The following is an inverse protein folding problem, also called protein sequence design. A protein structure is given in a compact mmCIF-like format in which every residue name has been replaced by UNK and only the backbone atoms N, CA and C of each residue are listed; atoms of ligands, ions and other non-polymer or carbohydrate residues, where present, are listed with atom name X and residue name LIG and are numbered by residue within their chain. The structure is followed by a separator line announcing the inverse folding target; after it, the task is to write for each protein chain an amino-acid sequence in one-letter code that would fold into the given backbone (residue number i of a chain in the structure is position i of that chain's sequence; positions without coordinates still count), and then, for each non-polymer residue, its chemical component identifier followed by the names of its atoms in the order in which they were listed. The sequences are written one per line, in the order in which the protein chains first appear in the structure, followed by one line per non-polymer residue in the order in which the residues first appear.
data_IF_755147167881
#
_entry.id   IF_755147167881
#
_cell.length_a   1.000
_cell.length_b   1.000
_cell.length_c   1.000
_cell.angle_alpha   90.00
_cell.angle_beta   90.00
_cell.angle_gamma   90.00
#
_symmetry.space_group_name_H-M   'P 1'
#
loop_
_entity.id
_entity.type
_entity.pdbx_description
1 polymer ?
#
# COMPACT_ATOMS: atom_id res chain seq x y z
N UNK A 1 14.79 2.63 13.01
CA UNK A 1 13.94 2.13 14.41
C UNK A 1 12.84 1.10 13.98
N UNK A 2 12.97 0.09 15.18
CA UNK A 2 11.98 -0.74 15.30
C UNK A 2 10.25 -0.45 15.08
N UNK A 3 9.43 -1.18 14.18
CA UNK A 3 7.85 -1.30 14.96
C UNK A 3 7.76 -2.10 15.88
N UNK A 4 8.16 -2.31 16.73
CA UNK A 4 7.63 -3.35 17.93
C UNK A 4 6.86 -2.09 18.56
N UNK A 5 5.58 -3.08 18.95
CA UNK A 5 4.15 -1.67 19.54
C UNK A 5 3.77 -0.64 18.56
N UNK A 6 4.07 -0.19 17.39
CA UNK A 6 3.46 0.28 17.09
C UNK A 6 2.31 -0.45 16.03
N UNK A 7 0.87 0.22 16.25
CA UNK A 7 -0.10 0.38 15.51
C UNK A 7 -0.14 1.07 14.19
N UNK A 8 -0.29 -0.35 12.90
CA UNK A 8 -0.33 -0.09 11.63
C UNK A 8 -1.86 -0.25 11.12
N UNK A 9 -2.24 0.68 10.44
CA UNK A 9 -3.35 0.31 10.02
C UNK A 9 -3.28 0.31 8.16
N UNK A 10 -3.97 -1.10 8.02
CA UNK A 10 -3.59 -1.40 6.55
C UNK A 10 -4.99 -1.75 5.81
N UNK A 11 -4.98 -0.50 4.78
CA UNK A 11 -6.02 -1.09 3.95
C UNK A 11 -5.90 -1.93 2.42
N UNK A 12 -7.10 -2.73 2.60
CA UNK A 12 -6.52 -3.77 1.13
C UNK A 12 -5.31 -4.90 1.57
N UNK A 13 -5.72 -5.66 3.23
CA UNK A 13 -4.48 -5.97 3.81
C UNK A 13 -4.75 -7.40 3.57
N UNK A 14 -5.88 -7.98 2.79
CA UNK A 14 -6.21 -9.55 2.82
C UNK A 14 -5.25 -10.16 2.19
N UNK A 15 -4.66 -9.77 1.25
CA UNK A 15 -3.59 -10.04 0.30
C UNK A 15 -2.76 -9.46 -0.48
N UNK A 16 -1.88 -9.98 -1.05
CA UNK A 16 -0.74 -9.25 -2.01
C UNK A 16 0.42 -8.40 -1.32
N UNK A 17 0.94 -7.27 -1.35
CA UNK A 17 1.19 -6.20 -1.02
C UNK A 17 1.01 -6.10 0.65
N UNK A 18 -0.32 -5.46 0.38
CA UNK A 18 -0.52 -5.45 1.85
C UNK A 18 -0.76 -6.13 2.92
N UNK A 19 -1.08 -7.64 2.48
CA UNK A 19 -0.67 -8.43 3.21
C UNK A 19 0.85 -8.48 3.78
N UNK A 20 1.46 -9.14 2.79
CA UNK A 20 3.40 -8.96 3.19
C UNK A 20 3.98 -7.55 3.66
N UNK A 21 3.08 -6.19 3.49
CA UNK A 21 3.85 -5.56 4.71
C UNK A 21 3.18 -5.68 6.31
N UNK A 22 2.22 -6.29 6.18
CA UNK A 22 1.43 -6.59 7.35
C UNK A 22 2.49 -7.38 8.19
N UNK A 23 2.45 -8.70 7.16
CA UNK A 23 3.67 -9.92 8.20
C UNK A 23 5.30 -9.11 8.30
N UNK A 24 5.93 -8.19 7.30
CA UNK A 24 6.99 -7.63 7.74
C UNK A 24 7.38 -7.24 9.40
N UNK A 25 5.92 -6.29 8.84
CA UNK A 25 6.08 -5.49 9.97
C UNK A 25 5.73 -6.12 12.12
N UNK A 26 4.85 -6.96 11.61
CA UNK A 26 4.33 -8.10 12.97
C UNK A 26 5.96 -8.97 13.35
N UNK A 27 6.90 -9.64 12.30
CA UNK A 27 8.09 -9.87 12.53
C UNK A 27 8.89 -8.62 13.87
N UNK A 28 8.51 -7.51 13.62
CA UNK A 28 8.82 -6.71 14.77
C UNK A 28 8.38 -6.48 15.91
N UNK A 29 7.21 -7.64 16.12
CA UNK A 29 5.77 -7.07 17.07
C UNK A 29 4.67 -6.10 17.00
N UNK A 30 4.65 -5.74 15.70
CA UNK A 30 3.90 -4.45 15.66
C UNK A 30 2.67 -5.16 15.95
N UNK A 31 1.60 -3.86 15.87
CA UNK A 31 0.13 -4.02 16.21
C UNK A 31 -0.14 -3.96 14.63
N UNK A 32 -1.34 -4.64 14.20
CA UNK A 32 -1.63 -4.60 12.78
C UNK A 32 -3.62 -4.84 12.26
N UNK A 33 -3.68 -3.47 11.91
CA UNK A 33 -4.92 -3.29 11.76
C UNK A 33 -4.65 -4.11 10.03
N UNK A 34 -5.86 -5.05 9.62
CA UNK A 34 -5.89 -5.63 8.16
C UNK A 34 -7.28 -5.28 8.03
N UNK A 35 -7.51 -4.41 7.59
CA UNK A 35 -8.91 -3.61 7.02
C UNK A 35 -8.76 -3.90 5.17
N UNK A 36 -10.06 -4.69 4.72
CA UNK A 36 -10.30 -4.93 3.49
C UNK A 36 -11.33 -5.55 3.80
N UNK A 37 -12.76 -5.38 2.26
CA UNK A 37 -13.59 -6.10 2.75
C UNK A 37 -13.91 -7.86 1.96
N UNK A 38 -12.63 -8.29 2.31
CA UNK A 38 -12.57 -10.01 2.39
C UNK A 38 -12.24 -10.81 2.97
N UNK A 39 -14.07 -10.66 4.10
CA UNK A 39 -14.30 -11.51 5.39
C UNK A 39 -14.11 -12.65 4.91
N UNK A 40 -14.91 -12.81 3.73
CA UNK A 40 -15.46 -14.58 3.64
C UNK A 40 -14.33 -15.37 2.31
N UNK A 41 -13.87 -16.18 2.50
CA UNK A 41 -12.91 -17.22 1.26
C UNK A 41 -14.10 -16.85 0.23
N UNK A 42 -12.92 -16.42 -0.97
CA UNK A 42 -13.48 -16.46 -2.43
C UNK A 42 -12.80 -17.66 -3.57
N UNK A 43 -13.89 -17.99 -4.05
CA UNK A 43 -13.24 -19.21 -5.11
C UNK A 43 -11.86 -18.94 -6.55
N UNK A 44 -12.03 -17.55 -6.59
CA UNK A 44 -10.18 -17.26 -7.26
C UNK A 44 -9.57 -16.28 -6.29
N UNK A 45 -10.10 -15.76 -5.32
CA UNK A 45 -9.02 -14.92 -4.72
C UNK A 45 -8.14 -15.69 -3.33
N UNK A 46 -7.16 -15.66 -3.15
CA UNK A 46 -6.67 -15.96 -2.06
C UNK A 46 -6.47 -15.32 -0.71
N UNK A 47 -6.58 -15.20 0.33
CA UNK A 47 -7.16 -14.57 1.45
C UNK A 47 -7.83 -13.93 1.76
N UNK A 48 -8.71 -13.71 3.26
CA UNK A 48 -9.12 -12.89 3.92
C UNK A 48 -8.59 -12.28 5.30
N UNK A 49 -9.19 -11.14 5.33
CA UNK A 49 -8.98 -10.38 6.94
C UNK A 49 -8.70 -11.22 8.39
N UNK A 50 -9.13 -12.97 7.91
CA UNK A 50 -9.57 -13.35 9.09
C UNK A 50 -8.04 -14.40 9.03
N UNK A 51 -7.79 -14.88 7.88
CA UNK A 51 -6.82 -15.61 7.45
C UNK A 51 -5.06 -15.00 7.86
N UNK A 52 -5.02 -13.77 7.29
CA UNK A 52 -4.36 -12.66 7.53
C UNK A 52 -4.13 -12.30 8.74
N UNK A 53 -4.88 -12.02 9.96
CA UNK A 53 -4.91 -12.21 11.19
C UNK A 53 -3.88 -13.56 11.45
N UNK A 54 -4.82 -14.25 11.85
CA UNK A 54 -3.95 -15.62 12.15
C UNK A 54 -2.10 -15.66 11.96
N UNK A 55 -2.02 -15.42 10.05
CA UNK A 55 -0.57 -15.18 9.77
C UNK A 55 0.49 -14.09 10.72
N UNK A 56 -0.26 -13.12 10.83
CA UNK A 56 0.16 -11.50 11.71
C UNK A 56 0.43 -12.59 13.13
N UNK A 57 -0.52 -13.29 13.92
CA UNK A 57 -0.35 -13.63 14.80
C UNK A 57 1.05 -14.52 15.18
N UNK A 58 0.94 -15.70 14.24
CA UNK A 58 2.01 -16.40 13.92
C UNK A 58 3.23 -15.78 13.79
N UNK A 59 3.47 -14.37 12.98
CA UNK A 59 4.70 -13.94 12.57
C UNK A 59 5.25 -13.56 13.66
N UNK A 60 4.23 -13.01 14.84
CA UNK A 60 4.75 -11.98 16.60
C UNK A 60 4.43 -11.14 16.47
N UNK A 61 3.37 -10.50 15.88
CA UNK A 61 2.70 -9.21 15.94
C UNK A 61 1.29 -9.40 16.80
N UNK A 62 0.33 -8.30 16.62
CA UNK A 62 -0.66 -8.29 17.21
C UNK A 62 -1.96 -8.06 15.73
N UNK A 63 -3.16 -8.70 16.18
CA UNK A 63 -3.79 -8.72 14.66
C UNK A 63 -5.88 -8.05 15.07
N UNK A 64 -5.57 -6.96 14.81
CA UNK A 64 -7.19 -6.86 14.49
C UNK A 64 -7.67 -6.66 13.08
N UNK A 65 -8.50 -7.45 12.63
CA UNK A 65 -9.34 -7.85 11.42
C UNK A 65 -10.61 -6.82 11.28
N UNK A 66 -10.91 -5.80 10.40
CA UNK A 66 -11.53 -5.40 9.83
C UNK A 66 -12.28 -5.51 8.88
N UNK A 67 -13.49 -5.84 8.35
CA UNK A 67 -14.20 -5.78 7.64
C UNK A 67 -14.51 -4.28 6.93
N UNK A 68 -13.77 -3.55 6.03
CA UNK A 68 -14.08 -2.12 5.70
C UNK A 68 -14.34 -1.78 4.03
N UNK A 69 -14.79 -1.59 3.67
CA UNK A 69 -15.14 -0.76 2.50
C UNK A 69 -14.56 0.83 2.48
N UNK A 70 -13.48 1.02 1.61
CA UNK A 70 -12.21 1.95 1.56
C UNK A 70 -13.36 3.43 0.89
N UNK A 71 -14.57 2.96 0.19
CA UNK A 71 -15.29 4.03 -0.07
C UNK A 71 -16.67 4.85 0.99
N UNK A 72 -16.60 3.84 1.65
CA UNK A 72 -17.74 4.43 2.80
C UNK A 72 -16.97 5.09 3.98
N UNK A 73 -17.15 6.72 4.00
CA UNK A 73 -16.59 7.17 4.88
C UNK A 73 -16.72 7.08 6.56
N UNK A 74 -18.43 6.79 6.47
CA UNK A 74 -18.63 6.40 7.85
C UNK A 74 -18.01 5.02 8.44
N UNK A 75 -17.99 4.36 7.75
CA UNK A 75 -17.14 2.77 8.06
C UNK A 75 -15.84 2.90 8.10
N UNK A 76 -15.10 4.10 7.35
CA UNK A 76 -13.73 4.51 7.46
C UNK A 76 -13.60 5.00 8.97
N UNK A 77 -14.12 5.66 9.17
CA UNK A 77 -14.55 6.65 10.93
C UNK A 77 -14.50 5.55 11.64
N UNK A 78 -15.00 4.52 11.80
CA UNK A 78 -15.74 3.91 12.72
C UNK A 78 -14.56 2.71 12.90
N UNK A 79 -13.83 2.33 11.70
CA UNK A 79 -12.98 1.73 11.58
C UNK A 79 -11.58 2.24 12.65
N UNK A 80 -11.41 3.20 12.06
CA UNK A 80 -10.28 3.98 12.69
C UNK A 80 -10.33 4.11 14.23
N UNK A 81 -11.71 4.26 14.73
CA UNK A 81 -11.99 4.52 16.16
C UNK A 81 -11.97 3.16 16.80
N UNK A 82 -12.53 1.95 16.29
CA UNK A 82 -12.25 0.72 16.51
C UNK A 82 -10.91 0.16 16.82
N UNK A 83 -10.00 0.58 15.77
CA UNK A 83 -8.35 -0.04 15.94
C UNK A 83 -7.76 1.13 17.12
N UNK A 84 -7.99 2.52 16.78
CA UNK A 84 -7.33 3.00 17.82
C UNK A 84 -8.24 3.25 19.80
N UNK A 85 -9.15 2.35 19.75
CA UNK A 85 -9.54 1.99 20.95
C UNK A 85 -8.74 0.91 21.41
N UNK A 86 -8.71 0.10 19.98
CA UNK A 86 -8.36 -1.35 20.47
C UNK A 86 -6.81 -1.83 20.84
N UNK A 87 -5.28 -0.73 20.32
CA UNK A 87 -4.52 -0.95 20.63
C UNK A 87 -3.80 0.53 21.26
N UNK A 88 -4.84 1.36 21.61
CA UNK A 88 -4.22 2.71 22.46
C UNK A 88 -3.78 3.89 21.17
N UNK A 89 -4.12 3.39 20.00
CA UNK A 89 -3.50 4.68 18.60
C UNK A 89 -3.40 4.01 17.96
N UNK A 90 -2.55 4.95 16.50
CA UNK A 90 -2.74 4.56 14.98
C UNK A 90 -1.39 5.18 15.26
N UNK A 91 -0.11 4.40 14.61
CA UNK A 91 1.24 5.71 14.37
C UNK A 91 1.29 5.29 13.01
N UNK A 92 0.95 4.20 11.97
CA UNK A 92 1.42 4.43 11.11
C UNK A 92 -0.48 4.52 9.75
N UNK A 93 -0.60 5.23 9.10
CA UNK A 93 -2.04 4.53 7.59
C UNK A 93 -1.23 4.07 6.58
N UNK A 94 -1.54 2.66 6.35
CA UNK A 94 -1.26 2.31 4.62
C UNK A 94 -1.87 2.30 3.66
N UNK A 95 -1.95 3.40 2.84
CA UNK A 95 -3.44 3.24 1.55
C UNK A 95 -2.92 2.06 0.82
N UNK A 96 -3.06 0.71 0.77
CA UNK A 96 -2.75 0.36 -0.11
C UNK A 96 -3.89 -0.38 -1.02
N UNK A 97 -5.38 -0.23 -0.17
CA UNK A 97 -6.27 -0.70 -0.84
C UNK A 97 -6.45 -0.10 -2.69
N UNK A 98 -6.80 -0.96 -3.59
CA UNK A 98 -6.49 -0.26 -4.80
C UNK A 98 -7.30 -0.84 -5.98
N UNK A 99 -8.38 -0.62 -7.17
CA UNK A 99 -8.53 -0.89 -8.11
C UNK A 99 -7.67 -0.30 -9.56
N UNK A 100 -7.59 -1.83 -10.04
CA UNK A 100 -7.11 -1.50 -11.43
C UNK A 100 -8.07 -2.16 -12.46
N UNK A 101 -7.79 -1.16 -13.49
CA UNK A 101 -7.82 -1.65 -14.88
C UNK A 101 -7.17 -0.61 -16.44
N UNK A 102 -6.58 -1.44 -16.97
CA UNK A 102 -5.76 -1.43 -17.60
C UNK A 102 -6.23 -0.68 -19.23
N UNK A 103 -7.37 0.00 -19.55
CA UNK A 103 -8.15 0.37 -20.52
C UNK A 103 -7.80 1.59 -21.11
N UNK A 104 -7.82 2.08 -22.21
CA UNK A 104 -7.68 3.67 -22.55
C UNK A 104 -9.29 4.43 -22.60
N UNK A 105 -9.19 5.59 -22.86
CA UNK A 105 -10.46 6.41 -22.60
C UNK A 105 -11.66 5.80 -23.55
N UNK A 106 -11.39 5.61 -24.66
CA UNK A 106 -12.66 4.54 -25.60
C UNK A 106 -13.17 3.76 -25.77
N UNK A 107 -12.34 2.92 -24.28
CA UNK A 107 -13.27 1.53 -24.25
C UNK A 107 -13.77 1.38 -22.37
N UNK A 108 -13.17 2.24 -21.65
CA UNK A 108 -13.14 2.21 -20.24
C UNK A 108 -15.06 2.75 -19.84
N UNK A 109 -15.45 1.57 -19.53
CA UNK A 109 -16.92 2.08 -18.66
C UNK A 109 -16.73 3.53 -17.79
N UNK A 110 -17.77 4.43 -17.89
CA UNK A 110 -16.96 5.36 -16.68
C UNK A 110 -17.78 4.98 -15.24
N UNK A 111 -18.55 4.10 -15.44
CA UNK A 111 -18.64 3.49 -13.61
C UNK A 111 -17.54 2.86 -13.46
N UNK A 112 -16.81 2.21 -14.12
CA UNK A 112 -15.41 1.42 -13.93
C UNK A 112 -14.22 2.72 -13.15
N UNK A 113 -14.73 3.98 -14.24
CA UNK A 113 -14.07 5.01 -14.20
C UNK A 113 -13.84 5.68 -12.15
N UNK A 114 -14.85 5.71 -11.93
CA UNK A 114 -15.28 5.82 -10.98
C UNK A 114 -15.42 5.26 -9.76
N UNK A 115 -15.55 3.68 -10.10
CA UNK A 115 -14.90 2.65 -8.97
C UNK A 115 -13.40 2.81 -8.36
N UNK A 116 -12.81 3.22 -9.56
CA UNK A 116 -10.94 3.26 -9.64
C UNK A 116 -11.19 4.87 -8.67
N UNK A 117 -11.56 5.60 -8.81
CA UNK A 117 -11.31 6.71 -8.22
C UNK A 117 -11.76 6.86 -6.86
N UNK A 118 -12.59 6.26 -6.96
CA UNK A 118 -13.55 6.23 -5.36
C UNK A 118 -12.35 5.71 -4.98
N UNK A 119 -11.93 4.51 -4.83
CA UNK A 119 -11.10 3.30 -4.17
C UNK A 119 -9.09 3.91 -4.34
N UNK A 120 -9.01 4.39 -5.36
CA UNK A 120 -7.92 4.94 -5.36
C UNK A 120 -7.40 6.29 -4.77
N UNK A 121 -7.84 7.02 -5.43
CA UNK A 121 -8.12 8.64 -4.97
C UNK A 121 -8.69 9.15 -3.62
N UNK A 122 -9.96 8.80 -3.90
CA UNK A 122 -10.98 9.74 -2.87
C UNK A 122 -10.57 9.06 -1.46
N UNK A 123 -10.76 7.42 -1.44
CA UNK A 123 -10.06 6.53 -0.44
C UNK A 123 -8.84 7.14 -0.11
N UNK A 124 -7.77 7.86 -0.32
CA UNK A 124 -6.83 8.00 0.61
C UNK A 124 -7.04 9.11 0.99
N UNK A 125 -7.59 10.32 0.41
CA UNK A 125 -7.91 11.63 1.41
C UNK A 125 -9.00 11.20 2.39
N UNK A 126 -9.84 10.07 2.21
CA UNK A 126 -11.15 9.76 3.67
C UNK A 126 -9.87 9.02 4.89
N UNK A 127 -9.57 7.56 4.11
CA UNK A 127 -8.83 7.41 4.98
C UNK A 127 -7.43 7.95 6.17
N UNK A 128 -6.82 8.86 5.83
CA UNK A 128 -5.72 9.72 5.73
C UNK A 128 -6.53 11.09 6.87
N UNK A 129 -7.67 11.41 6.52
CA UNK A 129 -8.66 12.47 7.44
C UNK A 129 -9.07 11.99 8.55
N UNK A 130 -9.70 10.61 8.54
CA UNK A 130 -10.27 9.70 9.53
C UNK A 130 -9.08 8.93 10.54
N UNK A 131 -7.87 9.18 9.87
CA UNK A 131 -6.29 8.75 10.79
C UNK A 131 -5.23 9.41 11.93
N UNK A 132 -6.00 10.67 10.95
CA UNK A 132 -5.06 12.01 11.26
C UNK A 132 -5.25 12.84 13.08
N UNK A 133 -6.58 12.87 13.40
CA UNK A 133 -6.26 12.56 15.31
C UNK A 133 -5.35 11.73 15.65
N UNK A 134 -5.24 10.65 15.46
CA UNK A 134 -4.45 9.45 16.26
C UNK A 134 -3.05 9.37 16.06
N UNK A 135 -2.82 10.15 14.52
CA UNK A 135 -1.09 10.28 13.94
C UNK A 135 -0.77 11.34 14.57
N UNK A 136 -1.25 12.10 14.76
CA UNK A 136 -0.98 13.99 15.28
C UNK A 136 -0.76 13.14 17.58
N UNK A 137 -1.99 12.05 17.56
CA UNK A 137 -1.13 11.49 19.04
C UNK A 137 0.11 10.75 18.70
N UNK A 138 0.44 10.42 18.19
CA UNK A 138 1.39 9.12 17.69
C UNK A 138 2.92 9.75 18.54
N UNK A 139 3.36 8.95 19.75
CA UNK A 139 4.61 9.69 20.17
C UNK A 139 6.06 9.61 19.43
N UNK A 140 5.94 9.08 18.11
CA UNK A 140 6.82 8.28 17.32
C UNK A 140 7.00 9.34 16.27
N UNK A 141 5.77 10.22 16.10
CA UNK A 141 5.18 11.10 14.70
C UNK A 141 4.49 10.04 13.60
N UNK A 142 3.28 10.33 13.36
CA UNK A 142 2.69 9.68 12.34
C UNK A 142 2.97 9.26 11.35
N UNK A 143 3.36 8.04 10.68
CA UNK A 143 3.35 8.09 9.47
C UNK A 143 1.87 7.45 8.34
N UNK A 144 2.03 8.15 6.87
CA UNK A 144 1.27 8.04 6.05
C UNK A 144 2.08 7.36 4.90
N UNK A 145 1.61 6.19 4.29
CA UNK A 145 2.40 5.91 3.27
C UNK A 145 1.23 5.36 2.23
N UNK A 146 1.69 6.00 0.85
CA UNK A 146 0.30 5.32 -0.34
C UNK A 146 1.12 4.75 -1.09
N UNK A 147 0.69 3.66 -1.60
CA UNK A 147 1.11 2.89 -2.71
C UNK A 147 0.51 3.31 -3.74
N UNK A 148 1.23 4.80 -4.52
CA UNK A 148 1.50 5.21 -5.86
C UNK A 148 2.38 5.68 -6.42
N UNK A 149 2.23 5.89 -7.65
CA UNK A 149 3.75 5.99 -8.23
C UNK A 149 4.35 7.18 -8.62
N UNK A 150 5.64 6.94 -8.91
CA UNK A 150 6.13 8.65 -9.32
C UNK A 150 5.28 9.51 -10.28
N UNK A 151 5.63 10.72 -10.77
CA UNK A 151 4.94 11.55 -11.72
C UNK A 151 5.57 11.59 -12.86
N UNK A 152 5.47 10.59 -13.33
CA UNK A 152 6.25 10.44 -14.77
C UNK A 152 5.14 11.35 -16.10
N UNK A 153 5.04 12.46 -16.49
CA UNK A 153 4.56 12.77 -17.20
C UNK A 153 4.93 12.78 -18.68
N UNK A 154 5.24 11.52 -19.26
CA UNK A 154 5.77 11.24 -20.91
C UNK A 154 4.35 10.44 -21.05
N UNK A 155 3.98 10.92 -21.98
CA UNK A 155 2.66 10.57 -22.93
C UNK A 155 2.31 9.12 -23.28
N UNK A 156 3.13 8.40 -23.24
CA UNK A 156 3.38 6.23 -22.97
C UNK A 156 2.21 6.03 -21.98
N UNK A 157 2.42 7.02 -20.64
CA UNK A 157 1.54 6.38 -19.72
C UNK A 157 0.25 7.04 -19.72
N UNK A 158 -0.03 7.77 -20.34
CA UNK A 158 -1.67 7.96 -20.33
C UNK A 158 -2.19 7.52 -21.46
N UNK A 159 -1.57 7.40 -22.69
CA UNK A 159 -2.32 6.66 -23.98
C UNK A 159 -3.02 5.67 -24.26
N UNK A 160 -2.70 4.76 -23.00
CA UNK A 160 -2.56 3.42 -23.06
C UNK A 160 -3.85 2.77 -22.07
N UNK A 161 -3.47 3.66 -20.99
CA UNK A 161 -4.11 3.76 -19.72
C UNK A 161 -4.76 4.88 -18.68
N UNK A 162 -4.84 6.15 -19.43
CA UNK A 162 -4.97 7.47 -18.95
C UNK A 162 -5.75 7.09 -17.66
N UNK A 163 -7.23 6.72 -17.93
CA UNK A 163 -8.26 6.64 -16.97
C UNK A 163 -7.12 6.15 -15.22
N UNK A 164 -6.47 4.55 -15.66
CA UNK A 164 -5.99 4.44 -14.75
C UNK A 164 -4.78 5.10 -14.00
N UNK A 165 -3.97 5.90 -14.63
CA UNK A 165 -2.85 6.82 -14.48
C UNK A 165 -3.30 8.24 -13.50
N UNK A 166 -4.75 8.71 -14.20
CA UNK A 166 -5.15 9.84 -13.71
C UNK A 166 -5.53 9.31 -12.18
N UNK A 167 -6.04 8.46 -11.27
CA UNK A 167 -6.52 7.67 -10.35
C UNK A 167 -5.24 7.71 -10.02
N UNK A 168 -4.11 6.91 -9.96
CA UNK A 168 -2.89 6.65 -9.60
C UNK A 168 -1.91 8.24 -9.02
N UNK A 169 -2.20 8.68 -9.95
CA UNK A 169 -1.80 10.39 -9.69
C UNK A 169 -2.01 11.07 -9.01
N UNK A 170 -3.51 11.16 -8.85
CA UNK A 170 -4.31 11.90 -7.61
C UNK A 170 -3.52 11.52 -6.29
N UNK A 171 -3.49 10.30 -6.26
CA UNK A 171 -2.66 9.59 -4.69
C UNK A 171 -1.49 10.20 -4.79
N UNK A 172 -0.40 10.36 -5.84
CA UNK A 172 0.89 11.10 -6.00
C UNK A 172 0.63 12.44 -5.34
N UNK A 173 -0.29 13.37 -5.74
CA UNK A 173 -0.65 14.77 -5.68
C UNK A 173 -1.03 14.49 -4.49
N UNK A 174 -1.96 14.03 -3.71
CA UNK A 174 -2.49 13.88 -2.33
C UNK A 174 -1.14 14.10 -1.69
N UNK A 175 -0.22 13.12 -1.99
CA UNK A 175 0.77 12.69 -1.11
C UNK A 175 1.59 13.90 -0.78
N UNK A 176 1.92 14.71 -1.87
CA UNK A 176 2.80 15.39 -1.88
C UNK A 176 1.93 16.79 -1.29
N UNK A 177 0.69 17.13 -1.42
CA UNK A 177 -0.01 18.16 -0.71
C UNK A 177 -0.25 17.64 0.95
N UNK A 178 -0.42 16.59 1.10
CA UNK A 178 -0.60 16.27 2.57
C UNK A 178 1.26 15.82 3.37
N UNK A 179 2.28 15.68 2.51
CA UNK A 179 3.90 15.94 3.42
C UNK A 179 3.51 17.17 3.96
N UNK A 180 3.51 18.13 3.13
CA UNK A 180 3.34 20.35 3.40
C UNK A 180 2.62 20.26 4.60
N UNK A 181 0.92 19.91 4.37
CA UNK A 181 -0.09 20.37 5.55
C UNK A 181 0.15 19.51 6.79
N UNK A 182 0.60 18.53 6.52
CA UNK A 182 0.80 17.50 7.72
C UNK A 182 1.93 18.32 8.56
N UNK A 183 2.82 18.74 7.77
CA UNK A 183 4.07 18.66 8.53
C UNK A 183 4.19 19.22 9.96
N UNK A 184 3.53 20.55 10.12
CA UNK A 184 2.99 21.27 11.46
C UNK A 184 2.11 19.89 12.59
N UNK A 185 2.36 19.02 12.27
CA UNK A 185 2.03 18.31 13.13
C UNK A 185 3.13 16.62 13.35
N UNK A 186 4.71 17.11 12.47
CA UNK A 186 5.42 16.20 12.86
C UNK A 186 5.18 15.04 11.93
N UNK A 187 3.72 14.79 11.09
CA UNK A 187 3.33 13.46 10.77
C UNK A 187 4.57 13.42 9.20
N UNK A 188 5.13 12.16 8.54
CA UNK A 188 5.48 11.54 7.12
C UNK A 188 4.73 11.54 6.47
N UNK A 189 4.52 12.18 5.13
CA UNK A 189 3.81 11.14 4.40
C UNK A 189 4.41 11.06 3.07
N UNK A 190 4.53 9.75 2.45
CA UNK A 190 5.15 9.27 1.14
C UNK A 190 4.65 8.66 0.55
N UNK A 191 4.75 8.60 -0.63
CA UNK A 191 4.67 7.04 -1.78
C UNK A 191 5.03 6.06 -1.88
N UNK A 192 5.21 4.76 -2.18
CA UNK A 192 5.53 4.19 -2.58
C UNK A 192 4.91 3.17 -4.40
N UNK A 193 6.01 2.75 -5.06
CA UNK A 193 5.99 1.95 -5.92
C UNK A 193 7.14 0.80 -6.37
N UNK A 194 6.47 -0.22 -7.23
CA UNK A 194 7.53 -0.70 -7.36
C UNK A 194 8.53 -0.73 -8.96
N UNK A 195 9.47 -1.12 -8.44
CA UNK A 195 10.23 -0.96 -10.23
C UNK A 195 10.22 -1.75 -11.08
N UNK A 196 9.64 -3.20 -10.53
CA UNK A 196 9.22 -4.01 -11.27
C UNK A 196 7.65 -4.50 -11.16
N UNK A 197 7.71 -5.22 -11.81
CA UNK A 197 6.11 -6.19 -11.95
C UNK A 197 5.84 -6.92 -10.35
N UNK A 198 5.11 -6.88 -9.58
CA UNK A 198 5.23 -7.57 -8.82
C UNK A 198 3.80 -8.91 -8.74
N UNK A 199 4.35 -9.78 -8.09
CA UNK A 199 3.55 -11.14 -8.75
C UNK A 199 2.21 -10.81 -7.55
N UNK A 200 1.37 -10.56 -8.01
CA UNK A 200 -0.22 -10.41 -6.81
C UNK A 200 -1.40 -11.09 -7.86
N UNK A 201 -2.37 -11.59 -7.09
CA UNK A 201 -3.38 -11.85 -7.87
C UNK A 201 -4.49 -10.62 -8.37
N UNK A 202 -4.00 -9.82 -8.46
CA UNK A 202 -4.35 -8.41 -8.68
C UNK A 202 -4.26 -8.32 -10.29
N UNK A 203 -2.35 -8.57 -10.50
CA UNK A 203 -2.06 -8.77 -11.50
C UNK A 203 -2.59 -9.60 -12.24
N UNK A 204 -2.40 -11.27 -11.84
CA UNK A 204 -3.03 -12.22 -12.79
C UNK A 204 -4.71 -11.93 -13.16
N UNK A 205 -5.51 -11.43 -12.12
CA UNK A 205 -6.85 -10.84 -12.69
C UNK A 205 -6.70 -10.28 -13.91
N UNK A 206 -5.76 -9.09 -14.06
CA UNK A 206 -5.71 -8.30 -14.84
C UNK A 206 -5.40 -8.48 -16.02
N UNK A 207 -4.46 -9.48 -16.09
CA UNK A 207 -3.47 -9.91 -17.27
C UNK A 207 -3.78 -11.87 -18.02
N UNK A 208 -4.96 -12.21 -16.58
CA UNK A 208 -5.59 -13.42 -16.80
C UNK A 208 -4.75 -14.84 -16.97
N UNK A 209 -3.36 -14.42 -16.78
CA UNK A 209 -2.46 -15.36 -16.63
C UNK A 209 -1.35 -15.25 -15.73
N UNK A 210 -0.52 -16.26 -15.13
CA UNK A 210 0.63 -16.26 -13.99
C UNK A 210 2.08 -16.71 -14.92
N UNK A 211 1.94 -16.18 -16.71
CA UNK A 211 3.07 -16.36 -17.10
C UNK A 211 4.10 -15.12 -17.22
N UNK A 212 3.44 -13.79 -16.42
CA UNK A 212 4.11 -12.59 -16.84
C UNK A 212 4.92 -12.90 -15.22
N UNK A 213 4.39 -14.05 -14.19
CA UNK A 213 5.33 -13.67 -13.07
C UNK A 213 6.41 -14.33 -13.04
N UNK A 214 6.93 -15.21 -13.82
CA UNK A 214 8.47 -15.58 -13.58
C UNK A 214 8.94 -14.62 -14.37
N UNK A 215 8.73 -13.43 -14.83
CA UNK A 215 9.48 -12.24 -15.08
C UNK A 215 9.32 -10.84 -13.69
N UNK A 216 8.50 -11.60 -12.98
CA UNK A 216 8.42 -10.67 -11.80
C UNK A 216 9.21 -10.98 -10.47
N UNK A 217 8.71 -9.81 -9.13
CA UNK A 217 8.98 -9.97 -8.12
C UNK A 217 8.77 -9.96 -7.28
N UNK A 218 8.07 -11.15 -6.10
CA UNK A 218 7.70 -11.47 -4.85
C UNK A 218 6.77 -9.60 -4.11
N UNK A 219 6.29 -9.72 -3.56
CA UNK A 219 5.26 -8.49 -2.61
C UNK A 219 6.67 -8.36 -1.47
N UNK A 220 7.24 -9.18 -1.46
CA UNK A 220 8.08 -9.21 -0.12
C UNK A 220 9.08 -7.41 -0.42
N UNK A 221 9.62 -7.42 -1.51
CA UNK A 221 10.27 -6.44 -2.10
C UNK A 221 9.88 -4.39 -1.53
N UNK A 222 8.15 -5.09 -1.80
CA UNK A 222 7.43 -3.78 -1.49
C UNK A 222 7.25 -3.62 0.30
N UNK A 223 7.38 -5.00 0.94
CA UNK A 223 7.05 -4.54 2.85
C UNK A 223 8.50 -4.31 2.91
N UNK A 224 9.42 -4.65 2.91
CA UNK A 224 10.67 -4.34 2.87
C UNK A 224 11.19 -3.04 2.98
N UNK A 225 10.78 -2.35 1.40
CA UNK A 225 10.86 -0.83 1.49
C UNK A 225 9.87 0.16 2.18
N UNK A 226 8.69 -0.43 2.67
CA UNK A 226 7.34 -0.01 3.20
C UNK A 226 8.26 -0.03 4.74
N UNK A 227 8.75 -0.81 5.30
CA UNK A 227 9.11 -1.13 6.75
C UNK A 227 10.39 0.01 6.75
N UNK A 228 11.43 0.24 5.23
CA UNK A 228 12.44 1.33 5.77
C UNK A 228 12.04 2.98 5.90
N UNK A 229 10.84 3.01 5.11
CA UNK A 229 9.94 3.92 5.37
C UNK A 229 9.47 4.22 6.66
N UNK A 230 8.55 3.58 6.90
CA UNK A 230 7.80 3.38 8.08
C UNK A 230 8.76 2.95 9.26
N UNK A 231 9.87 2.77 9.32
CA UNK A 231 11.10 2.46 10.88
C UNK A 231 11.92 4.05 10.47
N UNK A 232 11.83 4.61 9.69
CA UNK A 232 12.82 6.04 9.84
C UNK A 232 12.36 6.57 10.90
N UNK A 233 13.42 7.62 11.31
CA UNK A 233 12.82 8.45 12.02
C UNK A 233 12.14 9.79 11.77
N UNK A 234 11.53 10.27 12.42
CA UNK A 234 10.01 11.22 12.83
C UNK A 234 10.50 12.21 11.06
N UNK A 235 10.10 12.38 10.33
CA UNK A 235 10.42 13.30 9.47
C UNK A 235 11.72 13.20 8.38
N UNK A 236 12.46 12.42 8.98
CA UNK A 236 13.53 12.67 7.99
C UNK A 236 13.36 11.68 6.88
N UNK A 237 12.12 11.34 6.40
CA UNK A 237 12.08 10.78 4.63
C UNK A 237 10.09 11.88 5.08
N UNK A 238 9.94 12.42 3.76
CA UNK A 238 8.78 12.82 4.07
C UNK A 238 8.28 13.29 2.67
N UNK A 239 7.49 13.68 2.22
CA UNK A 239 7.45 14.29 0.75
C UNK A 239 7.63 13.70 -0.23
N UNK A 240 8.07 12.04 -0.38
CA UNK A 240 9.04 11.69 -1.58
C UNK A 240 7.79 10.66 -1.92
N UNK A 241 8.06 10.53 -3.70
CA UNK A 241 7.57 9.36 -4.21
C UNK A 241 8.48 8.28 -4.59
N UNK A 242 8.30 7.20 -3.63
CA UNK A 242 9.50 6.42 -3.76
C UNK A 242 9.46 4.99 -4.27
N UNK A 243 10.87 4.47 -4.88
CA UNK A 243 10.85 3.54 -5.49
C UNK A 243 11.08 2.14 -4.74
N UNK A 244 10.84 1.09 -4.44
CA UNK A 244 10.94 0.07 -3.39
C UNK A 244 12.93 -0.34 -3.83
N UNK A 245 13.37 -0.96 -4.97
CA UNK A 245 14.56 -1.10 -4.86
C UNK A 245 15.78 0.26 -4.85
N UNK A 246 14.73 1.52 -5.29
CA UNK A 246 15.13 2.98 -5.02
C UNK A 246 15.97 3.42 -2.84
N UNK A 247 14.72 3.19 -2.39
CA UNK A 247 14.98 3.09 -0.91
C UNK A 247 15.53 2.37 -0.37
N UNK A 248 15.42 0.88 -0.77
CA UNK A 248 16.47 -0.15 0.47
C UNK A 248 17.48 -0.09 -0.29
N UNK A 249 18.11 0.34 -1.89
CA UNK A 249 19.91 0.58 -1.76
C UNK A 249 20.36 1.69 -0.86
N UNK A 250 19.21 3.15 -0.85
CA UNK A 250 19.47 3.79 0.16
C UNK A 250 20.01 3.42 1.65
N UNK A 251 19.35 2.34 2.12
CA UNK A 251 19.26 1.18 3.14
C UNK A 251 20.76 0.67 3.17
N UNK A 252 21.21 0.16 2.00
CA UNK A 252 22.98 -0.51 1.85
C UNK A 252 22.45 -1.61 0.82
N UNK A 253 21.13 -2.33 0.62
CA UNK A 253 20.79 -3.37 0.00
C UNK A 253 21.73 -3.04 -1.32
N UNK A 254 22.42 -4.20 -1.45
CA UNK A 254 23.21 -4.83 -3.53
C UNK A 254 22.47 -5.67 -3.79
N UNK A 255 21.64 -6.34 -2.98
CA UNK A 255 21.04 -7.94 -3.66
C UNK A 255 20.09 -7.68 -3.28
N UNK A 256 19.26 -7.76 -4.78
CA UNK A 256 17.77 -8.10 -4.87
C UNK A 256 17.20 -9.75 -5.72
N UNK A 257 17.94 -10.67 -6.11
CA UNK A 257 17.82 -11.80 -6.70
C UNK A 257 16.83 -12.26 -5.02
N UNK A 258 16.88 -12.42 -4.16
CA UNK A 258 15.87 -13.19 -3.27
C UNK A 258 14.49 -12.69 -3.55
N UNK A 259 14.11 -11.88 -3.77
CA UNK A 259 12.97 -10.72 -4.03
C UNK A 259 12.30 -11.44 -6.15
N UNK A 260 13.26 -12.49 -5.92
CA UNK A 260 12.25 -12.54 -7.64
C UNK A 260 10.94 -13.71 -7.53
N UNK A 261 10.34 -13.97 -8.22
CA UNK A 261 9.05 -14.56 -7.97
C UNK A 261 10.02 -16.05 -8.93
N UNK A 262 10.63 -15.96 -9.66
CA UNK A 262 10.98 -17.26 -10.27
C UNK A 262 12.47 -17.02 -10.81
N UNK A 263 13.22 -17.75 -9.52
CA UNK A 263 15.11 -17.68 -9.77
C UNK A 263 15.60 -17.64 -10.89
N UNK A 264 14.87 -18.65 -11.77
CA UNK A 264 15.47 -18.88 -13.22
C UNK A 264 14.86 -18.25 -14.09
N UNK A 265 13.42 -17.07 -14.09
CA UNK A 265 12.92 -16.38 -14.64
C UNK A 265 14.24 -15.27 -15.48
N UNK A 266 13.11 -15.30 -16.75
CA UNK A 266 14.20 -14.16 -17.81
C UNK A 266 14.28 -12.33 -16.94
N UNK A 267 14.46 -11.69 -17.96
CA UNK A 267 14.46 -10.45 -17.36
C UNK A 267 13.52 -9.68 -16.96
N UNK A 268 13.75 -9.05 -15.60
CA UNK A 268 12.12 -8.69 -15.11
C UNK A 268 11.45 -7.39 -15.54
N UNK A 269 10.33 -7.82 -15.70
CA UNK A 269 9.62 -6.34 -16.59
C UNK A 269 9.29 -5.53 -15.31
N UNK A 270 9.93 -4.51 -16.15
CA UNK A 270 9.42 -2.71 -15.61
C UNK A 270 7.85 -2.65 -15.08
N UNK A 271 7.92 -1.96 -13.89
CA UNK A 271 6.57 -1.31 -13.63
C UNK A 271 5.90 -0.35 -14.53
N UNK A 272 4.72 -0.10 -13.93
CA UNK A 272 3.65 1.21 -14.89
C UNK A 272 4.92 2.33 -14.00
N UNK A 273 4.66 3.59 -15.08
CA UNK A 273 5.15 4.80 -14.50
C UNK A 273 6.87 4.99 -14.12
N UNK A 274 7.50 3.58 -14.32
CA UNK A 274 8.74 3.55 -14.27
C UNK A 274 9.45 3.62 -15.92
N UNK A 275 10.75 4.39 -16.01
CA UNK A 275 12.09 4.37 -17.05
C UNK A 275 12.79 2.64 -16.84
#
# INVERSE_FOLDING_TARGET
MSLQDKTLFITGASRGIGREIALRAARDGANIVIAAKSAEPHAKLPGTIHSVADEVEQAGGKALALQLDVRDEAAVKAAMAQAAEHFGGIDALINNAGAIKLVGVEKLDPKRFDLMFQINTRAVMVCSQAALPYLKDSAAGGHILNLSPPLNMDSKWFAQHGPYTVTKYGMSMLTLGMSEEFKKYGISVNALWPKTMIATAAIEFELGSRDAFKRARTPLIMADAAYAILSSEKRSISGRLLIDEEILREQGQSDFEHYRFDPDGGALLADLFVD
#
